data_IF_384476848979
#
_entry.id   IF_384476848979
#
_cell.length_a   1.000
_cell.length_b   1.000
_cell.length_c   1.000
_cell.angle_alpha   90.00
_cell.angle_beta   90.00
_cell.angle_gamma   90.00
#
_symmetry.space_group_name_H-M   'P 1'
#
loop_
_entity.id
_entity.type
_entity.pdbx_description
1 polymer ?
#
# COMPACT_ATOMS: atom_id res chain seq x y z
N UNK A 1 -27.30 17.40 9.09
CA UNK A 1 -25.83 17.30 8.37
C UNK A 1 -25.69 15.54 7.86
N UNK A 2 -26.32 14.57 8.36
CA UNK A 2 -26.83 13.57 7.34
C UNK A 2 -26.99 13.69 5.91
N UNK A 3 -27.88 14.48 5.63
CA UNK A 3 -28.78 15.15 4.33
C UNK A 3 -28.28 15.86 3.58
N UNK A 4 -26.86 16.52 4.05
CA UNK A 4 -26.06 16.94 3.25
C UNK A 4 -24.91 16.45 2.98
N UNK A 5 -24.23 15.21 3.51
CA UNK A 5 -23.52 14.13 3.60
C UNK A 5 -23.84 13.61 2.08
N UNK A 6 -25.03 12.87 2.43
CA UNK A 6 -26.17 12.19 1.52
C UNK A 6 -25.83 13.22 -0.06
N UNK A 7 -26.42 14.08 0.04
CA UNK A 7 -26.53 15.20 -1.36
C UNK A 7 -24.78 15.18 -1.52
N UNK A 8 -24.22 15.54 -1.39
CA UNK A 8 -22.56 15.28 -1.48
C UNK A 8 -21.96 13.93 -2.00
N UNK A 9 -22.17 12.99 -1.42
CA UNK A 9 -21.69 11.32 -1.92
C UNK A 9 -22.79 11.10 -2.93
N UNK A 10 -23.91 11.39 -3.34
CA UNK A 10 -24.86 11.51 -4.53
C UNK A 10 -24.30 12.60 -5.88
N UNK A 11 -23.89 13.63 -5.70
CA UNK A 11 -23.42 14.03 -6.80
C UNK A 11 -22.19 13.85 -7.16
N UNK A 12 -21.20 13.46 -6.26
CA UNK A 12 -19.64 13.19 -6.10
C UNK A 12 -19.36 11.67 -6.04
N UNK A 13 -20.05 10.71 -6.86
CA UNK A 13 -19.45 9.23 -6.26
C UNK A 13 -18.52 9.11 -6.66
N UNK A 14 -17.66 9.36 -7.30
CA UNK A 14 -16.29 9.41 -7.54
C UNK A 14 -15.39 9.81 -6.47
N UNK A 15 -15.68 10.75 -6.08
CA UNK A 15 -14.83 11.95 -5.19
C UNK A 15 -15.24 10.61 -3.61
N UNK A 16 -16.06 10.19 -3.40
CA UNK A 16 -16.99 9.56 -1.99
C UNK A 16 -16.25 8.37 -2.12
N UNK A 17 -16.11 7.24 -3.51
CA UNK A 17 -15.00 6.14 -3.85
C UNK A 17 -13.79 6.48 -3.85
N UNK A 18 -13.06 7.71 -3.79
CA UNK A 18 -11.75 8.10 -3.88
C UNK A 18 -11.64 8.46 -1.94
N UNK A 19 -12.54 8.73 -1.22
CA UNK A 19 -12.57 9.41 0.09
C UNK A 19 -12.42 7.83 0.93
N UNK A 20 -13.11 6.92 0.52
CA UNK A 20 -13.19 5.08 1.16
C UNK A 20 -11.86 4.76 0.75
N UNK A 21 -11.14 4.67 -0.25
CA UNK A 21 -10.47 4.24 -0.67
C UNK A 21 -9.17 4.76 0.02
N UNK A 22 -9.21 6.09 0.38
CA UNK A 22 -8.00 6.39 1.14
C UNK A 22 -8.18 6.17 2.43
N UNK A 23 -9.43 5.87 3.08
CA UNK A 23 -9.61 6.06 4.48
C UNK A 23 -9.54 4.33 4.54
N UNK A 24 -9.70 3.55 3.55
CA UNK A 24 -9.48 1.99 3.85
C UNK A 24 -7.79 1.93 3.50
N UNK A 25 -6.83 2.68 3.13
CA UNK A 25 -5.43 2.93 3.22
C UNK A 25 -5.10 3.06 4.23
N UNK A 26 -5.04 4.06 4.47
CA UNK A 26 -5.42 4.20 5.97
C UNK A 26 -5.44 3.46 7.18
N UNK A 27 -6.09 2.63 7.25
CA UNK A 27 -6.98 1.82 8.19
C UNK A 27 -5.84 0.41 8.38
N UNK A 28 -5.80 -0.08 6.64
CA UNK A 28 -5.31 -1.33 6.84
C UNK A 28 -3.46 -1.37 6.90
N UNK A 29 -2.99 0.21 6.71
CA UNK A 29 -1.52 0.49 7.48
C UNK A 29 -1.35 0.59 8.51
N UNK A 30 -2.45 1.10 9.38
CA UNK A 30 -2.50 0.94 10.79
C UNK A 30 -2.26 -0.61 11.24
N UNK A 31 -3.24 -1.34 10.78
CA UNK A 31 -3.32 -2.29 11.33
C UNK A 31 -1.85 -3.41 10.56
N UNK A 32 -1.25 -2.96 9.28
CA UNK A 32 0.05 -3.58 8.83
C UNK A 32 0.86 -2.98 10.44
N UNK A 33 0.83 -2.10 10.76
CA UNK A 33 2.28 -1.45 11.80
C UNK A 33 2.18 -2.10 13.33
N UNK A 34 0.58 -2.02 13.33
CA UNK A 34 0.50 -3.06 14.59
C UNK A 34 1.11 -4.58 14.47
N UNK A 35 0.43 -5.15 13.25
CA UNK A 35 0.83 -6.58 13.42
C UNK A 35 2.41 -6.23 13.16
N UNK A 36 3.26 -5.60 12.40
CA UNK A 36 4.21 -5.55 12.14
C UNK A 36 5.48 -5.11 13.35
N UNK A 37 4.91 -4.04 13.85
CA UNK A 37 5.33 -3.82 15.73
C UNK A 37 4.99 -5.41 16.47
N UNK A 38 3.79 -6.11 16.78
CA UNK A 38 3.67 -7.29 17.37
C UNK A 38 4.80 -8.28 16.94
N UNK A 39 5.18 -8.55 15.52
CA UNK A 39 6.00 -9.30 15.08
C UNK A 39 7.74 -8.82 15.51
N UNK A 40 7.76 -7.96 15.20
CA UNK A 40 9.03 -7.36 15.56
C UNK A 40 9.52 -7.50 16.64
N UNK A 41 9.02 -6.88 17.56
CA UNK A 41 9.42 -6.65 18.82
C UNK A 41 9.10 -8.10 20.14
N UNK A 42 8.28 -9.24 19.72
CA UNK A 42 7.72 -9.98 20.38
C UNK A 42 7.77 -11.38 20.11
N UNK A 43 7.56 -11.77 18.66
CA UNK A 43 7.29 -12.74 18.09
C UNK A 43 8.86 -13.39 17.68
N UNK A 44 9.31 -12.28 16.94
CA UNK A 44 10.93 -12.95 15.97
C UNK A 44 11.94 -11.86 17.10
N UNK A 45 11.80 -11.25 17.80
CA UNK A 45 12.97 -10.29 18.95
C UNK A 45 14.01 -11.32 18.93
N UNK A 46 14.26 -12.32 18.70
CA UNK A 46 15.31 -13.40 18.84
C UNK A 46 15.95 -13.46 17.23
N UNK A 47 15.28 -13.06 16.21
CA UNK A 47 16.19 -12.93 15.19
C UNK A 47 16.31 -12.21 14.41
N UNK A 48 15.84 -10.76 15.00
CA UNK A 48 16.44 -9.48 14.35
C UNK A 48 18.44 -9.67 14.95
N UNK A 49 19.11 -10.51 15.06
CA UNK A 49 20.23 -10.44 15.52
C UNK A 49 21.01 -11.23 14.49
N UNK A 50 20.01 -11.94 14.11
CA UNK A 50 20.51 -13.09 12.67
C UNK A 50 20.62 -12.43 11.15
N UNK A 51 21.56 -12.09 10.92
CA UNK A 51 21.48 -11.70 9.16
C UNK A 51 20.98 -12.27 8.20
N UNK A 52 20.52 -11.75 7.46
CA UNK A 52 19.92 -12.30 6.41
C UNK A 52 21.29 -12.69 5.16
N UNK A 53 21.27 -13.79 4.87
CA UNK A 53 22.23 -14.22 3.61
C UNK A 53 22.42 -13.17 2.91
N UNK A 54 23.66 -12.93 1.97
CA UNK A 54 24.09 -12.28 0.89
C UNK A 54 22.99 -12.77 -0.40
N UNK A 55 21.93 -11.61 -0.41
CA UNK A 55 20.62 -11.62 -1.77
C UNK A 55 21.06 -10.29 -2.08
N UNK A 56 21.39 -9.91 -2.92
CA UNK A 56 21.45 -8.95 -4.21
C UNK A 56 19.93 -7.87 -3.49
N UNK A 57 18.70 -9.15 -3.98
CA UNK A 57 17.09 -8.29 -4.03
C UNK A 57 16.87 -8.12 -2.25
N UNK A 58 17.31 -8.57 -1.22
CA UNK A 58 17.01 -8.45 0.53
C UNK A 58 17.65 -7.27 0.43
N UNK A 59 18.95 -6.83 -0.31
CA UNK A 59 19.73 -5.78 -0.25
C UNK A 59 18.99 -4.83 -0.64
N UNK A 60 18.42 -4.95 -1.60
CA UNK A 60 17.98 -3.87 -3.03
C UNK A 60 16.71 -3.19 -2.29
N UNK A 61 15.91 -4.09 -1.30
CA UNK A 61 15.00 -3.66 -0.59
C UNK A 61 14.73 -3.07 0.80
N UNK A 62 16.24 -3.00 1.06
CA UNK A 62 16.88 -2.82 2.71
C UNK A 62 16.39 -3.43 3.73
N UNK A 63 16.19 -4.95 3.68
CA UNK A 63 16.10 -6.01 4.43
C UNK A 63 17.68 -6.77 5.11
N UNK A 64 18.09 -6.14 6.39
CA UNK A 64 19.06 -6.95 6.72
C UNK A 64 19.37 -8.02 7.54
N UNK A 65 18.13 -8.05 8.55
CA UNK A 65 18.16 -8.88 9.64
C UNK A 65 16.58 -9.78 9.66
N UNK A 66 16.79 -11.11 10.14
CA UNK A 66 15.64 -12.35 9.08
C UNK A 66 14.62 -11.66 10.22
N UNK A 67 14.46 -11.72 11.17
CA UNK A 67 13.33 -10.74 12.25
C UNK A 67 12.76 -9.77 11.71
N UNK A 68 13.08 -9.22 10.98
CA UNK A 68 12.97 -7.80 10.07
C UNK A 68 12.04 -8.43 8.92
N UNK A 69 13.13 -9.06 8.20
CA UNK A 69 12.52 -10.15 6.95
C UNK A 69 11.19 -10.59 7.41
N UNK A 70 10.85 -11.70 8.28
CA UNK A 70 9.54 -12.25 8.67
C UNK A 70 8.50 -11.20 9.53
N UNK A 71 8.74 -10.52 10.15
CA UNK A 71 7.87 -9.57 10.76
C UNK A 71 7.47 -8.69 9.21
N UNK A 72 7.86 -8.15 8.17
CA UNK A 72 7.40 -6.74 7.36
C UNK A 72 6.80 -8.06 6.18
N UNK A 73 7.00 -9.43 6.25
CA UNK A 73 6.65 -10.13 5.61
C UNK A 73 5.26 -10.13 5.76
N UNK A 74 5.25 -10.92 6.77
CA UNK A 74 3.78 -11.51 7.37
C UNK A 74 3.11 -9.91 7.43
N UNK A 75 3.38 -8.98 8.00
CA UNK A 75 2.56 -7.82 8.20
C UNK A 75 2.00 -6.78 6.88
N UNK A 76 3.06 -7.22 5.68
CA UNK A 76 2.46 -6.70 4.72
C UNK A 76 1.19 -7.47 3.97
N UNK A 77 1.87 -8.61 3.85
CA UNK A 77 0.82 -9.58 3.62
C UNK A 77 -0.46 -9.49 3.82
N UNK A 78 -1.03 -9.51 5.61
CA UNK A 78 -1.99 -8.87 5.98
C UNK A 78 -2.93 -7.75 5.78
N UNK A 79 -1.81 -6.53 5.69
CA UNK A 79 -2.33 -5.43 5.52
C UNK A 79 -2.62 -5.35 3.74
N UNK A 80 -2.36 -5.48 2.96
CA UNK A 80 -2.27 -6.12 1.99
C UNK A 80 -3.55 -7.08 1.22
N UNK A 81 -3.90 -7.73 2.02
CA UNK A 81 -5.06 -8.85 2.06
C UNK A 81 -6.17 -7.98 2.57
N UNK A 82 -6.61 -7.04 3.81
CA UNK A 82 -7.43 -6.90 4.48
C UNK A 82 -7.71 -5.45 3.28
N UNK A 83 -6.42 -4.63 2.92
CA UNK A 83 -6.90 -3.65 1.75
C UNK A 83 -7.72 -4.03 0.47
N UNK A 84 -7.62 -5.70 -0.11
CA UNK A 84 -7.88 -5.93 -1.08
C UNK A 84 -9.69 -6.44 -0.83
N UNK A 85 -9.85 -7.21 0.77
CA UNK A 85 -10.69 -7.52 0.71
C UNK A 85 -11.65 -6.36 1.07
N UNK A 86 -11.38 -5.48 1.80
CA UNK A 86 -12.09 -3.87 1.83
C UNK A 86 -12.69 -3.08 0.88
N UNK A 87 -11.96 -3.02 0.42
CA UNK A 87 -11.73 -2.04 -1.23
C UNK A 87 -13.19 -3.01 -1.98
N UNK A 88 -13.23 -4.36 -1.91
CA UNK A 88 -14.14 -5.05 -2.98
C UNK A 88 -15.14 -4.70 -2.19
N UNK A 89 -15.05 -5.58 -0.90
CA UNK A 89 -16.88 -4.87 -0.33
C UNK A 89 -17.43 -3.46 0.14
N UNK A 90 -16.39 -2.86 0.87
CA UNK A 90 -16.66 -1.70 1.10
C UNK A 90 -16.34 -0.30 0.45
N UNK A 91 -15.63 -0.44 -0.45
CA UNK A 91 -15.26 0.67 -1.03
C UNK A 91 -15.81 0.52 -2.78
N UNK A 92 -15.53 -0.48 -3.06
CA UNK A 92 -16.13 -0.59 -4.86
C UNK A 92 -17.34 -1.83 -5.23
N UNK A 93 -17.48 -2.52 -4.05
CA UNK A 93 -18.58 -3.66 -4.62
C UNK A 93 -18.11 -4.75 -5.48
N UNK A 94 -17.47 -4.84 -5.80
CA UNK A 94 -16.67 -5.47 -7.21
C UNK A 94 -17.82 -6.67 -7.14
N UNK A 95 -18.37 -7.44 -8.19
CA UNK A 95 -19.20 -8.70 -8.67
C UNK A 95 -18.11 -9.51 -9.01
N UNK A 96 -16.76 -8.84 -10.34
CA UNK A 96 -16.06 -9.50 -11.16
C UNK A 96 -15.20 -11.04 -10.51
N UNK A 97 -14.72 -11.62 -11.26
CA UNK A 97 -13.94 -13.09 -10.78
C UNK A 97 -13.17 -13.04 -9.87
N UNK A 98 -13.37 -13.65 -8.43
CA UNK A 98 -12.02 -12.92 -7.17
C UNK A 98 -10.46 -13.30 -7.71
N UNK A 99 -10.52 -15.10 -8.78
CA UNK A 99 -9.20 -14.99 -8.98
C UNK A 99 -8.24 -14.14 -9.68
N UNK A 100 -9.11 -13.51 -10.79
CA UNK A 100 -8.32 -12.77 -11.73
C UNK A 100 -8.36 -11.70 -10.98
N UNK A 101 -9.02 -10.56 -9.93
CA UNK A 101 -9.02 -9.70 -9.58
C UNK A 101 -8.08 -9.51 -8.58
N UNK A 102 -7.27 -10.81 -7.64
CA UNK A 102 -6.50 -11.02 -6.54
C UNK A 102 -5.32 -10.95 -7.54
N UNK A 103 -4.87 -11.83 -8.99
CA UNK A 103 -3.95 -11.74 -9.62
C UNK A 103 -3.32 -10.46 -10.01
N UNK A 104 -3.65 -9.39 -10.34
CA UNK A 104 -4.17 -8.30 -10.83
C UNK A 104 -3.69 -7.39 -9.68
N UNK A 105 -4.42 -7.70 -8.90
CA UNK A 105 -4.08 -7.10 -7.68
C UNK A 105 -2.62 -7.44 -6.89
N UNK A 106 -1.86 -8.49 -6.64
CA UNK A 106 -0.89 -8.88 -6.37
C UNK A 106 0.31 -7.99 -7.14
N UNK A 107 -0.02 -8.33 -8.75
CA UNK A 107 1.31 -7.55 -9.50
C UNK A 107 1.23 -6.34 -9.70
N UNK A 108 -0.01 -6.06 -9.24
CA UNK A 108 -0.13 -3.92 -8.82
C UNK A 108 0.94 -3.62 -7.31
N UNK A 109 0.65 -4.49 -6.78
CA UNK A 109 1.11 -4.88 -5.20
C UNK A 109 2.91 -4.57 -5.50
N UNK A 110 3.42 -5.73 -5.98
CA UNK A 110 4.47 -6.07 -6.79
C UNK A 110 5.23 -4.73 -7.26
N UNK A 111 5.09 -4.30 -8.13
CA UNK A 111 4.89 -3.20 -8.75
C UNK A 111 5.07 -1.44 -8.29
N UNK A 112 4.03 -1.82 -7.57
CA UNK A 112 4.67 -0.36 -6.46
C UNK A 112 5.59 -0.72 -5.37
N UNK A 113 5.75 -1.65 -4.66
CA UNK A 113 7.17 -2.10 -3.54
C UNK A 113 8.22 -1.97 -5.13
N UNK A 114 8.00 -2.67 -6.14
CA UNK A 114 9.74 -2.38 -6.70
C UNK A 114 9.91 -0.44 -7.09
N UNK A 115 8.78 0.19 -7.14
CA UNK A 115 8.86 1.28 -7.69
C UNK A 115 9.11 2.29 -6.39
N UNK A 116 8.49 2.30 -5.50
CA UNK A 116 9.00 2.50 -3.72
C UNK A 116 10.46 2.74 -3.70
N UNK A 117 10.82 1.77 -3.42
CA UNK A 117 11.80 1.09 -3.56
C UNK A 117 13.03 2.30 -4.21
N UNK A 118 12.79 1.82 -5.39
CA UNK A 118 13.64 2.61 -6.71
C UNK A 118 13.47 4.01 -6.74
N UNK A 119 12.48 4.64 -6.84
CA UNK A 119 12.22 5.59 -6.27
C UNK A 119 12.31 6.38 -4.76
N UNK A 120 12.22 6.17 -4.50
CA UNK A 120 13.27 6.74 -2.57
C UNK A 120 14.91 6.57 -2.66
N UNK A 121 15.21 5.35 -3.62
CA UNK A 121 16.72 5.69 -3.66
C UNK A 121 17.55 6.47 -4.71
N UNK A 122 16.64 6.69 -5.53
CA UNK A 122 16.63 7.77 -6.93
C UNK A 122 16.94 9.29 -6.21
N UNK A 123 15.56 9.40 -5.46
CA UNK A 123 15.21 10.78 -4.41
C UNK A 123 16.59 10.89 -3.32
N UNK A 124 16.56 10.24 -3.05
CA UNK A 124 17.51 10.22 -2.14
C UNK A 124 19.09 10.38 -2.53
N UNK A 125 19.63 9.63 -3.81
CA UNK A 125 20.85 9.83 -4.12
C UNK A 125 20.60 11.55 -4.79
N UNK A 126 19.87 12.05 -5.20
CA UNK A 126 19.30 13.47 -5.75
C UNK A 126 19.61 14.27 -4.71
N UNK A 127 19.01 13.78 -3.57
CA UNK A 127 19.44 14.99 -2.09
C UNK A 127 20.91 15.02 -1.95
N UNK A 128 21.21 14.10 -1.44
CA UNK A 128 22.88 13.88 -1.29
C UNK A 128 23.85 14.46 -2.30
N UNK A 129 23.68 14.63 -3.82
CA UNK A 129 24.31 15.02 -4.61
C UNK A 129 24.16 16.48 -4.38
N UNK A 130 23.27 17.16 -4.00
CA UNK A 130 23.12 18.43 -4.30
C UNK A 130 23.14 19.22 -2.51
N UNK A 131 23.32 18.15 -1.75
CA UNK A 131 23.84 18.96 -0.35
C UNK A 131 22.30 19.17 0.04
N UNK A 132 21.11 18.53 -0.11
CA UNK A 132 20.12 19.23 0.44
C UNK A 132 19.68 18.21 2.11
N UNK A 133 20.44 17.60 2.50
CA UNK A 133 20.33 16.50 3.12
C UNK A 133 20.00 16.77 4.99
N UNK A 134 18.98 17.00 4.84
CA UNK A 134 18.26 17.63 6.00
C UNK A 134 16.84 16.82 6.65
N UNK A 135 16.44 16.65 7.72
CA UNK A 135 15.38 15.81 8.16
C UNK A 135 13.75 16.53 7.38
N UNK A 136 13.93 17.71 7.24
CA UNK A 136 12.40 18.29 6.48
C UNK A 136 12.66 17.90 4.73
N UNK A 137 13.93 17.93 4.54
CA UNK A 137 13.64 17.33 2.68
C UNK A 137 13.53 15.72 2.79
N UNK A 138 14.17 14.94 3.61
CA UNK A 138 13.75 13.87 3.84
C UNK A 138 12.70 13.06 4.09
N UNK A 139 12.08 14.04 5.08
CA UNK A 139 10.22 14.14 5.29
C UNK A 139 9.32 13.99 3.92
N UNK A 140 9.74 15.34 3.60
CA UNK A 140 8.90 15.22 2.48
C UNK A 140 8.72 14.15 1.03
N UNK A 141 10.31 13.83 1.00
CA UNK A 141 10.40 12.81 -0.19
C UNK A 141 9.68 11.43 0.37
N UNK A 142 10.06 11.27 1.59
CA UNK A 142 8.88 9.83 1.99
C UNK A 142 7.22 10.26 1.57
N UNK A 143 7.13 11.36 1.63
CA UNK A 143 6.04 11.53 1.93
C UNK A 143 5.49 11.42 0.18
N UNK A 144 6.40 12.41 -1.06
CA UNK A 144 5.87 11.68 -2.10
C UNK A 144 6.23 10.62 -2.75
N UNK A 145 7.44 9.72 -2.20
CA UNK A 145 7.38 8.32 -2.71
C UNK A 145 6.22 7.55 -2.05
N UNK A 146 5.51 7.83 -0.95
CA UNK A 146 4.30 7.44 -0.53
C UNK A 146 2.97 7.52 -1.40
N UNK A 147 3.01 9.00 -1.95
CA UNK A 147 1.53 9.48 -2.42
C UNK A 147 1.84 9.26 -3.95
N UNK A 148 2.78 9.18 -4.65
CA UNK A 148 3.06 9.20 -6.06
C UNK A 148 2.14 8.15 -6.58
N UNK A 149 2.39 6.79 -5.85
CA UNK A 149 1.51 5.49 -6.21
C UNK A 149 0.14 5.64 -6.18
N UNK A 150 -0.86 6.53 -5.37
CA UNK A 150 -1.82 6.40 -5.43
C UNK A 150 -2.20 7.18 -7.01
N UNK A 151 -1.56 7.81 -7.33
CA UNK A 151 -2.06 8.25 -8.96
C UNK A 151 -2.43 6.80 -10.07
N UNK A 152 -1.71 5.63 -9.85
CA UNK A 152 -1.91 4.27 -10.77
C UNK A 152 -2.95 3.47 -9.63
N UNK A 153 -2.27 2.99 -8.38
CA UNK A 153 -3.36 2.43 -7.29
C UNK A 153 -4.62 2.40 -7.08
N UNK A 154 -4.98 3.72 -7.18
CA UNK A 154 -6.80 4.21 -7.35
C UNK A 154 -7.60 3.84 -8.70
N UNK A 155 -6.89 4.15 -10.00
CA UNK A 155 -7.47 4.11 -11.26
C UNK A 155 -7.50 2.74 -11.29
N UNK A 156 -6.25 1.67 -11.05
CA UNK A 156 -6.25 0.21 -11.19
C UNK A 156 -7.17 -0.12 -10.38
N UNK A 157 -7.60 0.16 -9.12
CA UNK A 157 -8.43 -0.71 -7.88
C UNK A 157 -9.64 -0.31 -8.57
N UNK A 158 -10.04 0.93 -9.03
CA UNK A 158 -11.32 1.36 -9.42
C UNK A 158 -11.90 0.36 -10.99
N UNK A 159 -10.63 0.89 -12.04
CA UNK A 159 -11.58 0.32 -13.24
C UNK A 159 -10.55 -1.49 -13.79
N UNK A 160 -9.65 -2.23 -12.89
CA UNK A 160 -9.34 -2.86 -13.91
C UNK A 160 -9.38 -3.61 -12.77
N UNK A 161 -9.28 -3.82 -11.33
CA UNK A 161 -9.30 -5.06 -10.41
C UNK A 161 -11.18 -5.07 -9.64
N UNK A 162 -11.10 -4.01 -8.75
CA UNK A 162 -12.73 -4.04 -8.37
C UNK A 162 -13.66 -3.40 -9.27
N UNK A 163 -13.81 -4.41 -10.97
CA UNK A 163 -15.06 -4.16 -11.50
C UNK A 163 -16.47 -4.96 -11.06
N UNK A 164 -17.16 -3.31 -11.41
CA UNK A 164 -18.73 -4.06 -10.98
C UNK A 164 -18.89 -4.19 -12.87
N UNK A 165 -19.57 -4.97 -12.79
CA UNK A 165 -20.79 -5.44 -14.19
C UNK A 165 -21.59 -4.79 -13.93
N UNK A 166 -21.52 -3.83 -14.99
CA UNK A 166 -23.62 -2.55 -15.29
C UNK A 166 -23.94 -4.02 -15.54
N UNK A 167 -25.08 -4.13 -14.86
CA UNK A 167 -26.18 -5.08 -14.92
C UNK A 167 -26.80 -4.30 -15.99
N UNK A 168 -26.56 -4.55 -17.50
CA UNK A 168 -27.76 -3.97 -18.30
C UNK A 168 -29.01 -4.65 -18.13
N UNK A 169 -29.56 -3.88 -17.63
CA UNK A 169 -31.25 -3.71 -17.92
C UNK A 169 -31.53 -3.79 -19.14
N UNK A 170 -31.77 -4.87 -20.27
CA UNK A 170 -31.91 -4.97 -21.31
C UNK A 170 -33.53 -4.92 -21.54
#
# INVERSE_FOLDING_TARGET
>A
MKEKIEAFTLKHKELWKFIKFTFTGASTSVLELAVFMFLQYVTFKSLNEVPVTDSPFLAFLGIEYKGYLYSYAISATIGYAAAYVMNRKLTFQADNNPVFSTVVYVIMVAGTILFNTWFGAYLGTIIKNNGWDNAVVEMIVKVIVMTVPTLWTYPLNRFVIHRKREIKTV
#
